data_IF_980669607387
#
_entry.id   IF_980669607387
#
_cell.length_a   1.000
_cell.length_b   1.000
_cell.length_c   1.000
_cell.angle_alpha   90.00
_cell.angle_beta   90.00
_cell.angle_gamma   90.00
#
_symmetry.space_group_name_H-M   'P 1'
#
loop_
_entity.id
_entity.type
_entity.pdbx_description
1 polymer ?
#
# COMPACT_ATOMS: atom_id res chain seq x y z
N UNK A 1 -34.56 54.15 -1.20
CA UNK A 1 -33.28 53.85 -2.49
C UNK A 1 -31.62 53.90 -1.93
N UNK A 2 -31.24 52.80 -2.26
CA UNK A 2 -29.71 52.25 -2.00
C UNK A 2 -28.91 52.59 -0.63
N UNK A 3 -28.44 51.73 -0.13
CA UNK A 3 -27.70 51.69 1.13
C UNK A 3 -26.41 50.62 0.29
N UNK A 4 -25.47 51.08 0.06
CA UNK A 4 -23.92 50.56 0.08
C UNK A 4 -23.52 49.18 0.33
N UNK A 5 -23.12 48.54 -0.39
CA UNK A 5 -22.00 46.93 -0.71
C UNK A 5 -21.59 46.67 1.13
N UNK A 6 -21.71 45.86 1.47
CA UNK A 6 -21.37 44.76 2.26
C UNK A 6 -20.48 43.72 1.26
N UNK A 7 -19.41 43.59 1.05
CA UNK A 7 -18.20 42.71 0.80
C UNK A 7 -18.24 41.48 2.20
N UNK A 8 -18.79 40.26 1.68
CA UNK A 8 -18.78 39.06 2.19
C UNK A 8 -17.55 38.79 1.68
N UNK A 9 -16.40 39.04 2.90
CA UNK A 9 -15.10 38.16 3.09
C UNK A 9 -15.43 36.76 2.18
N UNK A 10 -15.06 35.92 1.50
CA UNK A 10 -15.18 34.49 1.01
C UNK A 10 -14.45 34.20 2.37
N UNK A 11 -14.65 33.37 2.99
CA UNK A 11 -14.09 32.14 3.69
C UNK A 11 -13.90 31.39 2.54
N UNK A 12 -12.13 31.50 2.95
CA UNK A 12 -11.00 30.74 2.31
C UNK A 12 -11.51 29.18 3.10
N UNK A 13 -12.19 28.17 2.68
CA UNK A 13 -12.06 26.66 2.59
C UNK A 13 -10.91 26.15 2.89
N UNK A 14 -10.26 26.19 4.47
CA UNK A 14 -9.18 25.34 4.16
C UNK A 14 -9.75 24.22 3.92
N UNK A 15 -9.13 23.44 2.82
CA UNK A 15 -8.76 22.60 2.15
C UNK A 15 -7.78 21.64 3.32
N UNK A 16 -8.44 20.55 4.50
CA UNK A 16 -7.51 20.77 5.13
C UNK A 16 -6.74 19.69 4.52
N UNK A 17 -5.06 19.59 4.72
CA UNK A 17 -3.99 18.70 4.77
C UNK A 17 -4.20 17.30 4.17
N UNK A 18 -5.32 16.29 4.89
CA UNK A 18 -5.76 15.39 4.10
C UNK A 18 -6.17 15.08 2.61
N UNK A 19 -7.07 16.03 1.79
CA UNK A 19 -6.97 16.25 0.38
C UNK A 19 -5.71 15.84 -0.46
N UNK A 20 -4.36 16.02 0.46
CA UNK A 20 -3.23 15.68 -0.56
C UNK A 20 -3.54 14.73 -0.07
N UNK A 21 -3.67 13.88 0.71
CA UNK A 21 -3.33 12.56 1.30
C UNK A 21 -4.26 11.57 0.07
N UNK A 22 -5.08 11.61 -0.30
CA UNK A 22 -5.83 11.17 -1.26
C UNK A 22 -5.12 10.92 -2.87
N UNK A 23 -4.44 12.43 -2.57
CA UNK A 23 -3.58 12.94 -4.38
C UNK A 23 -3.06 12.18 -4.34
N UNK A 24 -1.55 11.80 -3.40
CA UNK A 24 -0.43 10.84 -3.18
C UNK A 24 -1.02 9.92 -3.54
N UNK A 25 -2.27 9.19 -3.15
CA UNK A 25 -2.57 7.84 -3.25
C UNK A 25 -2.70 7.70 -4.82
N UNK A 26 -3.25 8.82 -5.67
CA UNK A 26 -3.94 8.51 -6.85
C UNK A 26 -2.75 9.02 -8.33
N UNK A 27 -1.50 9.08 -7.68
CA UNK A 27 -0.30 9.72 -8.84
C UNK A 27 0.08 8.45 -9.22
N UNK A 28 -0.43 8.29 -10.01
CA UNK A 28 0.24 7.38 -11.10
C UNK A 28 -0.75 7.15 -12.56
N UNK A 29 -0.49 7.57 -13.82
CA UNK A 29 -0.98 7.90 -15.11
C UNK A 29 -0.90 6.84 -15.67
N UNK A 30 -1.80 6.63 -16.05
CA UNK A 30 -2.38 5.86 -17.23
C UNK A 30 -1.95 4.33 -17.55
N UNK A 31 -2.58 4.06 -16.60
CA UNK A 31 -2.58 2.12 -16.87
C UNK A 31 -4.17 1.88 -16.75
N UNK A 32 -5.09 1.27 -17.81
CA UNK A 32 -6.15 0.83 -17.59
C UNK A 32 -6.14 -0.72 -17.09
N UNK A 33 -7.30 -1.24 -16.84
CA UNK A 33 -7.17 -2.57 -15.75
C UNK A 33 -6.63 -3.52 -17.00
N UNK A 34 -5.46 -4.27 -16.26
CA UNK A 34 -5.34 -5.06 -16.58
C UNK A 34 -5.91 -6.75 -16.10
N UNK A 35 -6.59 -7.59 -17.25
CA UNK A 35 -7.34 -8.50 -16.42
C UNK A 35 -6.36 -9.63 -16.17
N UNK A 36 -6.71 -10.34 -15.07
CA UNK A 36 -5.76 -11.05 -13.86
C UNK A 36 -4.85 -12.55 -15.09
N UNK A 37 -5.02 -12.54 -15.88
CA UNK A 37 -4.27 -13.29 -16.89
C UNK A 37 -2.57 -12.84 -17.89
N UNK A 38 -2.31 -11.06 -17.45
CA UNK A 38 -1.86 -10.75 -18.62
C UNK A 38 -0.65 -9.96 -17.94
N UNK A 39 -0.18 -10.00 -16.71
CA UNK A 39 0.49 -9.97 -15.62
C UNK A 39 2.06 -10.46 -15.74
N UNK A 40 2.59 -10.68 -16.84
CA UNK A 40 3.77 -10.60 -16.99
C UNK A 40 4.96 -10.29 -17.57
N UNK A 41 5.40 -9.05 -17.13
CA UNK A 41 6.05 -8.19 -17.44
C UNK A 41 5.66 -6.43 -17.35
N UNK A 42 6.15 -6.15 -16.08
CA UNK A 42 6.26 -4.42 -15.91
C UNK A 42 6.06 -4.41 -14.59
N UNK A 43 7.20 -4.15 -13.34
CA UNK A 43 7.88 -3.08 -12.52
C UNK A 43 6.60 -2.95 -11.41
N UNK A 44 5.13 -3.23 -11.58
CA UNK A 44 4.20 -2.73 -10.25
C UNK A 44 4.15 -4.13 -9.98
N UNK A 45 4.80 -4.70 -8.94
CA UNK A 45 4.08 -5.74 -8.06
C UNK A 45 3.03 -4.98 -7.26
N UNK A 46 1.41 -5.10 -8.13
CA UNK A 46 0.30 -5.41 -6.61
C UNK A 46 0.82 -6.16 -5.89
N UNK A 47 1.00 -6.17 -4.70
CA UNK A 47 1.22 -6.76 -3.49
C UNK A 47 0.51 -8.11 -3.94
N UNK A 48 0.66 -9.29 -4.05
CA UNK A 48 -0.01 -10.47 -3.73
C UNK A 48 -0.47 -10.65 -2.31
N UNK A 49 -1.86 -10.06 -1.90
CA UNK A 49 -2.40 -10.09 -0.65
C UNK A 49 -1.70 -11.73 -0.36
N UNK A 50 -1.32 -12.11 0.88
CA UNK A 50 -1.45 -13.31 1.36
C UNK A 50 -2.34 -13.87 1.94
N UNK A 51 -3.34 -14.59 1.42
CA UNK A 51 -4.72 -15.08 1.65
C UNK A 51 -4.42 -15.38 3.07
N UNK A 52 -5.38 -14.73 3.54
CA UNK A 52 -5.35 -15.78 4.95
C UNK A 52 -5.80 -16.92 5.41
N UNK A 53 -5.24 -17.84 6.39
CA UNK A 53 -5.10 -19.18 5.91
C UNK A 53 -6.43 -19.89 6.26
N UNK A 54 -7.90 -19.19 6.93
CA UNK A 54 -8.65 -19.93 6.41
C UNK A 54 -8.74 -21.08 7.42
N UNK A 55 -7.72 -20.74 8.57
CA UNK A 55 -8.50 -21.63 9.95
C UNK A 55 -9.67 -21.29 11.42
N UNK A 56 -10.51 -20.46 11.11
CA UNK A 56 -11.51 -20.41 11.79
C UNK A 56 -12.65 -20.02 11.53
N UNK A 57 -13.78 -20.84 11.60
CA UNK A 57 -15.05 -20.27 10.85
C UNK A 57 -16.09 -18.94 11.37
N UNK A 58 -16.47 -18.26 10.23
CA UNK A 58 -16.40 -17.22 10.03
C UNK A 58 -18.28 -17.12 10.87
N UNK A 59 -18.23 -15.91 12.02
CA UNK A 59 -19.22 -15.87 12.56
C UNK A 59 -20.63 -15.76 11.84
N UNK A 60 -21.49 -16.89 12.29
CA UNK A 60 -22.95 -16.96 11.36
C UNK A 60 -23.72 -15.48 11.03
N UNK A 61 -24.50 -15.40 10.57
CA UNK A 61 -25.28 -14.92 10.07
C UNK A 61 -26.41 -13.83 11.09
N UNK A 62 -26.59 -14.23 11.46
CA UNK A 62 -26.69 -13.49 12.68
C UNK A 62 -25.75 -12.07 13.33
N UNK A 63 -24.44 -12.07 13.04
CA UNK A 63 -23.57 -11.10 13.31
C UNK A 63 -23.64 -10.17 11.94
N UNK A 64 -23.85 -10.58 11.18
CA UNK A 64 -24.34 -9.71 10.00
C UNK A 64 -25.32 -9.21 9.93
N UNK A 65 -26.25 -9.58 10.52
CA UNK A 65 -27.91 -9.07 11.18
C UNK A 65 -27.26 -8.08 12.06
N UNK A 66 -26.25 -7.92 12.88
CA UNK A 66 -26.09 -7.31 14.04
C UNK A 66 -25.45 -5.64 13.46
N UNK A 67 -24.55 -6.23 12.70
CA UNK A 67 -24.22 -4.88 11.27
C UNK A 67 -24.90 -4.18 10.89
N UNK A 68 -26.51 -4.41 10.59
CA UNK A 68 -27.69 -3.89 9.78
C UNK A 68 -28.94 -3.54 11.48
N UNK A 69 -28.18 -3.65 12.15
CA UNK A 69 -29.77 -3.90 13.38
C UNK A 69 -29.49 -2.46 13.98
N UNK A 70 -30.64 -1.64 14.19
CA UNK A 70 -31.11 -1.15 14.86
C UNK A 70 -30.29 -0.13 16.38
N UNK A 71 -29.61 0.88 15.76
CA UNK A 71 -28.93 1.90 15.69
C UNK A 71 -28.01 2.86 14.79
N UNK A 72 -28.88 2.16 13.82
CA UNK A 72 -27.89 2.96 12.43
C UNK A 72 -29.04 4.13 11.71
N UNK A 73 -28.35 5.40 11.52
CA UNK A 73 -28.75 6.03 10.34
C UNK A 73 -29.02 5.07 9.19
N UNK A 74 -29.55 5.63 8.51
CA UNK A 74 -30.33 4.53 6.97
C UNK A 74 -28.79 4.54 6.40
N UNK A 75 -28.45 3.21 6.26
CA UNK A 75 -27.10 3.17 5.49
C UNK A 75 -27.63 3.06 4.11
N UNK A 76 -29.15 3.39 3.81
CA UNK A 76 -29.83 2.83 2.48
C UNK A 76 -29.19 4.65 2.10
N UNK A 77 -29.79 5.51 2.84
CA UNK A 77 -29.53 7.49 1.94
C UNK A 77 -28.32 7.69 2.07
N UNK A 78 -27.20 6.94 2.25
CA UNK A 78 -25.83 7.77 1.59
C UNK A 78 -25.39 6.40 1.05
N UNK A 79 -25.40 5.26 1.14
CA UNK A 79 -25.46 3.57 -0.17
C UNK A 79 -26.43 4.04 -1.24
N UNK A 80 -27.45 5.21 -1.17
CA UNK A 80 -27.62 5.05 -2.33
C UNK A 80 -27.50 6.52 -3.47
N UNK A 81 -27.10 7.19 -2.49
CA UNK A 81 -25.98 8.81 -2.76
C UNK A 81 -24.62 8.03 -3.44
N UNK A 82 -24.43 6.99 -2.72
CA UNK A 82 -22.65 6.69 -3.09
C UNK A 82 -22.82 6.05 -4.86
N UNK A 83 -24.09 5.44 -4.45
CA UNK A 83 -24.43 4.71 -5.98
C UNK A 83 -24.80 5.83 -7.20
N UNK A 84 -25.32 6.49 -6.66
CA UNK A 84 -26.10 7.58 -7.88
C UNK A 84 -24.80 8.40 -8.30
N UNK A 85 -23.89 9.02 -7.29
CA UNK A 85 -22.76 9.19 -7.93
C UNK A 85 -21.95 8.09 -8.62
N UNK A 86 -21.50 7.44 -8.38
CA UNK A 86 -21.13 5.74 -8.89
C UNK A 86 -21.57 6.03 -10.68
N UNK A 87 -22.50 5.79 -11.10
CA UNK A 87 -23.51 5.92 -12.22
C UNK A 87 -23.36 7.15 -12.54
N UNK A 88 -22.85 8.66 -12.16
CA UNK A 88 -22.64 9.64 -12.50
C UNK A 88 -21.15 9.87 -13.01
N UNK A 89 -20.16 9.12 -12.57
CA UNK A 89 -18.76 9.14 -12.77
C UNK A 89 -18.47 8.91 -14.42
N UNK A 90 -17.73 9.63 -15.24
CA UNK A 90 -17.15 8.99 -16.86
C UNK A 90 -16.52 8.29 -16.22
N UNK A 91 -16.53 7.44 -17.37
CA UNK A 91 -15.44 6.35 -17.10
C UNK A 91 -13.94 7.23 -18.11
N UNK A 92 -12.79 7.00 -17.39
CA UNK A 92 -11.71 7.82 -17.81
C UNK A 92 -11.70 9.35 -16.92
N UNK A 93 -12.69 9.75 -16.36
CA UNK A 93 -12.74 10.88 -16.13
C UNK A 93 -11.83 11.79 -14.99
N UNK A 94 -10.45 11.14 -14.60
CA UNK A 94 -9.50 11.41 -14.17
C UNK A 94 -9.76 12.40 -13.21
N UNK A 95 -9.36 13.96 -12.75
CA UNK A 95 -9.23 14.24 -11.75
C UNK A 95 -10.98 15.23 -11.34
N UNK A 96 -11.46 15.27 -12.51
CA UNK A 96 -13.26 15.34 -12.02
C UNK A 96 -13.60 14.39 -11.20
N UNK A 97 -13.49 13.47 -11.64
CA UNK A 97 -13.82 12.06 -10.87
C UNK A 97 -13.50 12.43 -9.37
N UNK A 98 -12.30 12.42 -9.19
CA UNK A 98 -11.37 12.60 -8.21
C UNK A 98 -11.94 13.38 -7.17
N UNK A 99 -12.25 14.40 -7.70
CA UNK A 99 -12.93 15.30 -7.17
C UNK A 99 -14.07 15.71 -6.55
N UNK A 100 -15.36 15.03 -7.43
CA UNK A 100 -16.52 14.49 -7.18
C UNK A 100 -16.26 13.67 -5.43
N UNK A 101 -15.56 13.35 -6.08
CA UNK A 101 -15.34 11.32 -4.84
C UNK A 101 -15.04 11.91 -3.43
N UNK A 102 -14.24 12.77 -3.58
CA UNK A 102 -13.53 13.34 -2.73
C UNK A 102 -14.94 14.74 -1.88
N UNK A 103 -14.73 15.39 -2.45
CA UNK A 103 -15.97 16.10 -2.13
C UNK A 103 -17.21 16.00 -1.88
N UNK A 104 -17.72 14.37 -2.15
CA UNK A 104 -19.11 13.40 -1.57
C UNK A 104 -18.56 12.83 -0.23
N UNK A 105 -17.05 12.49 -0.28
CA UNK A 105 -17.15 11.97 1.05
C UNK A 105 -16.59 13.00 2.48
N UNK A 106 -16.19 13.95 1.85
CA UNK A 106 -15.99 14.98 2.70
C UNK A 106 -17.31 16.05 3.46
N UNK A 107 -18.50 15.21 2.72
CA UNK A 107 -19.44 15.63 3.08
C UNK A 107 -20.16 15.29 3.61
N UNK A 108 -19.55 13.38 4.53
CA UNK A 108 -20.55 12.54 5.03
C UNK A 108 -20.28 12.95 6.41
N UNK A 109 -21.11 12.62 7.83
CA UNK A 109 -20.96 12.43 9.00
C UNK A 109 -20.59 10.93 9.89
N UNK A 110 -20.36 10.81 10.79
CA UNK A 110 -19.83 9.63 10.76
C UNK A 110 -20.63 8.38 10.52
N UNK A 111 -21.74 8.47 11.22
CA UNK A 111 -23.37 7.69 10.92
C UNK A 111 -23.38 7.75 9.14
N UNK A 112 -23.23 8.37 8.23
CA UNK A 112 -23.55 8.39 6.86
C UNK A 112 -22.44 7.86 5.90
N UNK A 113 -21.13 8.07 7.25
CA UNK A 113 -20.02 7.39 6.19
C UNK A 113 -19.88 6.05 6.36
N UNK A 114 -20.15 5.61 7.61
CA UNK A 114 -20.46 3.90 7.76
C UNK A 114 -21.80 3.74 7.09
N UNK A 115 -22.80 4.09 6.85
CA UNK A 115 -23.58 3.92 5.92
C UNK A 115 -23.70 3.53 4.51
N UNK A 116 -23.15 4.46 4.23
CA UNK A 116 -22.20 4.84 2.34
C UNK A 116 -21.21 3.39 2.76
N UNK A 117 -20.24 3.54 3.36
CA UNK A 117 -19.43 2.14 3.40
C UNK A 117 -20.16 0.90 3.68
N UNK A 118 -21.13 0.38 4.54
CA UNK A 118 -21.87 -0.59 4.39
C UNK A 118 -22.54 -0.93 3.36
N UNK A 119 -22.98 0.04 2.31
CA UNK A 119 -22.98 -0.01 0.90
C UNK A 119 -22.57 -1.14 0.02
N UNK A 120 -21.41 -1.17 0.46
CA UNK A 120 -19.94 -2.23 -0.07
C UNK A 120 -20.18 -4.11 0.26
N UNK A 121 -20.88 -4.05 0.94
CA UNK A 121 -20.91 -5.47 2.08
C UNK A 121 -21.35 -6.52 1.07
N UNK A 122 -20.63 -7.41 0.54
CA UNK A 122 -21.09 -8.86 -0.48
C UNK A 122 -20.75 -8.65 -1.75
N UNK A 123 -20.34 -7.15 -2.10
CA UNK A 123 -20.23 -6.93 -3.70
C UNK A 123 -19.28 -7.20 -4.48
N UNK A 124 -17.77 -7.86 -2.87
CA UNK A 124 -16.71 -8.86 -3.79
C UNK A 124 -15.86 -7.33 -3.61
N UNK A 125 -14.70 -8.01 -4.67
CA UNK A 125 -13.65 -6.62 -5.57
C UNK A 125 -14.77 -5.84 -6.52
N UNK A 126 -14.21 -4.51 -6.18
CA UNK A 126 -14.69 -3.26 -7.14
C UNK A 126 -14.00 -3.20 -8.72
N UNK A 127 -14.64 -3.94 -9.58
CA UNK A 127 -14.57 -4.21 -10.77
C UNK A 127 -14.04 -3.27 -11.75
N UNK A 128 -13.90 -1.86 -10.72
CA UNK A 128 -13.98 -0.36 -11.85
C UNK A 128 -12.95 0.12 -11.08
N UNK A 129 -12.32 1.19 -11.42
CA UNK A 129 -11.42 2.25 -10.50
C UNK A 129 -12.13 3.28 -9.94
N UNK A 130 -13.43 3.67 -10.44
CA UNK A 130 -14.00 5.00 -9.52
C UNK A 130 -14.68 4.03 -8.14
N UNK A 131 -15.38 2.70 -8.19
CA UNK A 131 -16.02 2.05 -7.19
C UNK A 131 -15.04 1.89 -6.24
N UNK A 132 -13.86 1.91 -6.55
CA UNK A 132 -13.00 1.49 -5.93
C UNK A 132 -11.98 2.97 -5.26
N UNK A 133 -11.82 3.89 -6.07
CA UNK A 133 -11.53 5.63 -5.48
C UNK A 133 -12.75 6.13 -4.61
N UNK A 134 -14.34 5.74 -4.64
CA UNK A 134 -15.41 6.35 -4.18
C UNK A 134 -15.20 5.04 -3.06
N UNK A 135 -15.11 4.22 -2.55
CA UNK A 135 -15.11 3.47 -1.86
C UNK A 135 -13.86 3.32 -0.39
N UNK A 136 -12.79 4.00 -0.91
CA UNK A 136 -11.75 4.13 -0.10
C UNK A 136 -11.57 5.23 0.39
N UNK A 137 -11.97 6.44 -0.81
CA UNK A 137 -12.42 7.59 0.26
C UNK A 137 -13.61 7.14 1.61
N UNK A 138 -14.48 6.48 1.01
CA UNK A 138 -15.39 6.78 2.05
C UNK A 138 -15.13 5.42 3.68
N UNK A 139 -14.55 5.05 3.43
CA UNK A 139 -13.58 4.29 4.50
C UNK A 139 -12.53 4.99 5.44
N UNK A 140 -12.13 6.14 4.55
CA UNK A 140 -11.23 6.29 4.92
C UNK A 140 -11.80 7.98 5.94
N UNK A 141 -12.90 8.01 5.19
CA UNK A 141 -13.69 9.33 5.86
C UNK A 141 -14.26 8.61 7.11
N UNK A 142 -15.25 7.41 7.01
CA UNK A 142 -15.25 6.83 8.51
C UNK A 142 -14.22 6.57 9.39
N UNK A 143 -13.14 6.16 9.02
CA UNK A 143 -12.04 5.97 9.73
C UNK A 143 -11.77 7.27 10.59
N UNK A 144 -11.35 8.86 9.64
CA UNK A 144 -10.99 9.92 10.44
C UNK A 144 -11.98 10.67 11.42
N UNK A 145 -13.34 9.82 11.44
CA UNK A 145 -14.65 10.58 12.19
C UNK A 145 -14.50 9.35 13.41
N UNK A 146 -14.06 8.05 12.99
CA UNK A 146 -14.61 7.29 14.21
C UNK A 146 -13.65 5.88 13.67
N UNK A 147 -12.57 6.03 13.88
CA UNK A 147 -11.67 4.62 13.28
C UNK A 147 -12.00 3.30 14.75
N UNK A 148 -12.70 3.75 15.90
CA UNK A 148 -12.90 2.87 16.79
C UNK A 148 -13.89 1.68 16.31
N UNK A 149 -15.17 2.60 15.42
CA UNK A 149 -16.49 1.73 14.98
C UNK A 149 -15.95 0.94 13.91
N UNK A 150 -15.12 1.49 13.03
CA UNK A 150 -14.23 0.97 11.86
C UNK A 150 -13.60 -0.43 12.12
N UNK A 151 -12.96 -0.22 13.48
CA UNK A 151 -12.48 -1.13 13.43
C UNK A 151 -13.12 -2.59 14.33
N UNK A 152 -14.22 -2.22 14.92
CA UNK A 152 -15.32 -2.83 15.59
C UNK A 152 -15.88 -3.53 14.25
N UNK A 153 -16.38 -2.80 13.07
CA UNK A 153 -16.83 -3.22 12.37
C UNK A 153 -15.79 -4.87 11.37
N UNK A 154 -14.88 -4.24 11.58
CA UNK A 154 -13.43 -5.23 11.07
C UNK A 154 -13.77 -6.48 12.07
N UNK A 155 -13.93 -6.51 13.06
CA UNK A 155 -13.61 -7.62 13.92
C UNK A 155 -14.89 -8.22 13.96
N UNK A 156 -16.30 -7.55 13.69
CA UNK A 156 -17.36 -8.41 13.49
C UNK A 156 -17.90 -8.70 12.04
N UNK A 157 -17.54 -8.36 11.13
CA UNK A 157 -17.66 -8.61 9.63
C UNK A 157 -17.15 -9.82 9.02
N UNK A 158 -18.41 -10.93 8.60
CA UNK A 158 -17.72 -11.97 7.90
C UNK A 158 -17.04 -12.06 6.16
N UNK A 159 -17.35 -10.83 5.88
CA UNK A 159 -16.69 -10.24 4.59
C UNK A 159 -15.38 -10.14 4.20
N UNK A 160 -14.30 -10.61 3.63
CA UNK A 160 -13.07 -10.80 3.43
C UNK A 160 -12.65 -9.34 3.74
N UNK A 161 -12.80 -9.14 2.35
CA UNK A 161 -12.69 -7.76 1.49
C UNK A 161 -13.48 -6.52 2.55
N UNK A 162 -14.36 -6.74 2.69
CA UNK A 162 -14.95 -5.10 3.35
C UNK A 162 -13.89 -5.22 5.12
N UNK A 163 -13.71 -6.35 5.70
CA UNK A 163 -12.69 -6.41 6.87
C UNK A 163 -11.65 -5.50 6.31
N UNK A 164 -10.61 -6.42 4.94
CA UNK A 164 -9.63 -5.64 4.87
C UNK A 164 -9.70 -3.86 4.74
N UNK A 165 -10.44 -3.57 4.29
CA UNK A 165 -10.78 -2.67 3.78
C UNK A 165 -10.66 -1.43 4.71
N UNK A 166 -11.46 -1.48 5.67
CA UNK A 166 -11.50 -1.30 7.52
C UNK A 166 -10.09 -1.03 7.48
N UNK A 167 -10.07 -2.11 7.80
CA UNK A 167 -8.38 -2.03 8.91
C UNK A 167 -7.64 -1.48 8.42
N UNK A 168 -7.40 -1.59 6.43
CA UNK A 168 -6.60 -0.74 5.87
C UNK A 168 -6.94 0.65 6.26
N UNK A 169 -8.15 1.27 6.30
CA UNK A 169 -8.03 2.90 6.25
C UNK A 169 -7.97 3.56 7.94
N UNK A 170 -8.56 2.13 9.01
CA UNK A 170 -8.65 2.80 10.40
C UNK A 170 -6.96 2.61 10.56
N UNK A 171 -6.22 1.71 10.50
CA UNK A 171 -4.71 1.90 11.09
C UNK A 171 -3.53 2.87 10.39
N UNK A 172 -4.43 3.17 8.52
CA UNK A 172 -3.69 4.48 8.09
C UNK A 172 -3.85 5.50 8.37
N UNK A 173 -5.23 5.70 9.19
CA UNK A 173 -5.27 6.96 9.75
C UNK A 173 -4.64 7.33 10.98
N UNK A 174 -5.15 5.85 11.83
CA UNK A 174 -4.51 5.86 13.35
C UNK A 174 -2.36 6.11 13.19
N UNK A 175 -2.08 5.29 12.12
CA UNK A 175 -1.07 5.55 12.31
C UNK A 175 -0.12 6.89 12.24
N UNK A 176 -0.58 7.36 10.86
CA UNK A 176 -0.32 9.25 10.67
C UNK A 176 -0.87 9.70 12.21
N UNK A 177 -1.59 9.69 12.85
CA UNK A 177 -1.69 10.23 13.97
C UNK A 177 -1.31 9.97 14.92
N UNK A 178 -0.69 9.05 15.49
CA UNK A 178 -0.52 8.65 16.56
C UNK A 178 0.23 6.89 16.33
N UNK A 179 1.24 7.19 15.66
CA UNK A 179 2.14 5.57 15.48
C UNK A 179 1.80 4.44 16.24
N UNK A 180 2.16 5.05 17.47
CA UNK A 180 2.89 4.38 18.52
C UNK A 180 1.14 3.68 19.41
N UNK A 181 0.12 4.49 19.60
CA UNK A 181 -1.48 4.09 19.58
C UNK A 181 -1.97 2.96 18.73
N UNK A 182 -1.39 3.16 17.44
CA UNK A 182 -1.97 2.66 16.30
C UNK A 182 -1.49 1.42 16.63
N UNK A 183 0.43 1.13 16.95
CA UNK A 183 0.77 -0.37 16.95
C UNK A 183 0.65 -1.13 18.27
N UNK A 184 0.32 -0.53 19.56
CA UNK A 184 -0.41 -0.93 20.65
C UNK A 184 -1.91 -1.38 20.33
N UNK A 185 -2.86 -0.50 19.66
CA UNK A 185 -4.18 -0.94 19.20
C UNK A 185 -4.03 -2.23 17.97
N UNK A 186 -3.18 -1.88 16.97
CA UNK A 186 -2.53 -3.34 16.20
C UNK A 186 -2.41 -4.57 17.49
N UNK A 187 -1.55 -5.02 18.18
CA UNK A 187 -1.18 -5.66 19.07
C UNK A 187 -2.14 -6.06 19.92
N UNK A 188 -3.31 -5.66 20.07
CA UNK A 188 -4.86 -6.10 20.39
C UNK A 188 -6.27 -6.58 19.44
N UNK A 189 -5.39 -6.52 18.18
CA UNK A 189 -6.38 -7.33 16.88
C UNK A 189 -6.18 -8.81 17.41
N UNK A 190 -6.08 -9.45 17.90
CA UNK A 190 -6.15 -11.16 17.99
C UNK A 190 -5.32 -11.85 16.77
N UNK A 191 -6.15 -12.03 16.34
CA UNK A 191 -5.02 -13.04 14.79
C UNK A 191 -5.27 -11.83 13.66
N UNK A 192 -5.98 -10.71 13.63
CA UNK A 192 -5.37 -9.59 12.92
C UNK A 192 -4.34 -9.03 12.90
N UNK A 193 -3.42 -8.97 14.11
CA UNK A 193 -2.22 -8.51 14.88
C UNK A 193 -1.37 -7.97 13.46
N UNK A 194 -0.66 -9.23 12.98
CA UNK A 194 0.21 -9.62 12.02
C UNK A 194 -0.10 -8.14 10.74
N UNK A 195 -1.26 -8.48 10.20
CA UNK A 195 -2.20 -7.94 9.13
C UNK A 195 -2.09 -6.09 9.54
N UNK A 196 -2.96 -5.96 10.83
CA UNK A 196 -2.76 -4.63 11.44
C UNK A 196 -1.24 -3.77 11.45
N UNK A 197 -0.12 -4.48 12.02
CA UNK A 197 1.12 -3.75 12.00
C UNK A 197 1.64 -3.47 10.47
N UNK A 198 1.57 -4.49 9.33
CA UNK A 198 1.82 -4.60 8.02
C UNK A 198 1.14 -3.36 7.90
N UNK A 199 0.17 -3.03 8.05
CA UNK A 199 -0.90 -1.61 7.26
C UNK A 199 -0.08 -0.28 7.47
N UNK A 200 0.47 -0.54 9.54
CA UNK A 200 0.92 0.46 10.24
C UNK A 200 2.22 0.71 9.13
N UNK A 201 3.11 0.16 9.19
CA UNK A 201 4.33 -0.35 8.90
C UNK A 201 4.26 0.33 7.03
N UNK A 202 3.51 0.28 6.49
CA UNK A 202 3.35 0.24 4.88
C UNK A 202 2.37 1.61 5.20
N UNK A 203 1.50 2.54 5.70
CA UNK A 203 1.64 3.55 5.90
C UNK A 203 2.81 4.81 6.19
N UNK A 204 3.45 3.82 6.99
CA UNK A 204 4.76 4.88 7.73
C UNK A 204 5.95 5.21 6.71
N UNK A 205 6.01 3.91 6.22
CA UNK A 205 6.89 3.34 4.90
C UNK A 205 6.88 4.91 3.80
N UNK A 206 5.61 5.36 3.67
CA UNK A 206 5.66 6.03 2.95
C UNK A 206 5.69 7.39 3.19
N UNK A 207 5.73 7.99 4.58
CA UNK A 207 5.37 9.51 5.35
C UNK A 207 6.23 9.30 6.06
N UNK A 208 6.91 8.69 6.81
CA UNK A 208 8.25 8.51 7.62
C UNK A 208 8.82 7.27 7.95
N UNK A 209 9.52 7.24 6.96
CA UNK A 209 10.28 6.06 6.64
C UNK A 209 11.56 5.29 8.10
N UNK A 210 11.21 6.34 8.89
CA UNK A 210 12.50 6.30 10.12
C UNK A 210 11.76 5.94 11.21
N UNK A 211 10.00 6.46 11.34
CA UNK A 211 9.08 5.88 12.40
C UNK A 211 9.00 4.66 12.36
N UNK A 212 8.44 4.24 10.85
CA UNK A 212 8.17 2.64 10.57
C UNK A 212 9.63 2.25 10.64
N UNK A 213 10.87 2.29 10.38
CA UNK A 213 12.43 1.36 10.87
C UNK A 213 12.31 1.28 12.49
N UNK A 214 12.01 1.98 13.09
CA UNK A 214 12.13 2.26 14.83
C UNK A 214 11.07 1.17 14.91
N UNK A 215 9.94 1.06 14.32
CA UNK A 215 8.72 0.36 15.22
C UNK A 215 8.58 -1.36 14.65
N UNK A 216 9.19 -1.14 13.39
CA UNK A 216 9.95 -2.71 12.56
C UNK A 216 10.82 -3.36 13.62
N UNK A 217 11.95 -2.38 13.63
CA UNK A 217 13.13 -2.82 14.60
C UNK A 217 13.07 -3.26 15.71
N UNK A 218 11.63 -3.18 16.64
CA UNK A 218 11.45 -3.28 18.03
C UNK A 218 10.87 -4.35 17.74
N UNK A 219 9.96 -4.59 16.82
CA UNK A 219 9.15 -5.85 17.41
C UNK A 219 10.10 -7.09 16.81
N UNK A 220 9.39 -7.91 17.68
CA UNK A 220 9.89 -9.40 17.85
C UNK A 220 9.25 -10.26 17.17
N UNK A 221 8.48 -10.11 15.66
CA UNK A 221 7.96 -10.60 15.39
C UNK A 221 8.29 -12.16 14.59
N UNK A 222 8.32 -12.80 13.78
CA UNK A 222 8.78 -14.06 12.84
C UNK A 222 8.65 -12.98 11.43
N UNK A 223 7.80 -11.88 11.01
CA UNK A 223 7.23 -11.80 9.88
C UNK A 223 8.40 -10.03 9.72
N UNK A 224 9.26 -10.04 10.68
CA UNK A 224 10.18 -8.82 10.91
C UNK A 224 11.15 -9.09 9.84
N UNK A 225 11.73 -9.70 9.13
CA UNK A 225 12.28 -9.96 8.09
C UNK A 225 12.30 -9.45 6.86
N UNK A 226 10.86 -9.91 6.54
CA UNK A 226 9.55 -9.58 5.47
C UNK A 226 9.36 -7.72 5.24
N UNK A 227 8.90 -7.98 6.44
CA UNK A 227 8.47 -6.41 6.67
C UNK A 227 9.80 -5.42 6.67
N UNK A 228 11.10 -5.50 7.17
CA UNK A 228 12.15 -5.02 6.56
C UNK A 228 12.50 -4.93 5.51
N UNK A 229 12.13 -5.81 4.71
CA UNK A 229 12.67 -6.05 3.35
C UNK A 229 11.74 -5.27 2.62
N UNK A 230 10.35 -5.01 2.65
CA UNK A 230 9.28 -4.06 2.00
C UNK A 230 9.76 -2.55 2.46
N UNK A 231 9.50 -2.40 4.05
CA UNK A 231 10.01 -0.81 4.16
C UNK A 231 11.55 -0.71 3.85
N UNK A 232 12.61 -1.34 3.59
CA UNK A 232 13.60 -0.57 2.87
C UNK A 232 13.58 -0.26 1.49
N UNK A 233 12.92 -1.27 0.38
CA UNK A 233 12.55 -1.32 -0.81
C UNK A 233 11.80 0.47 -0.75
N UNK A 234 10.98 0.25 -0.25
CA UNK A 234 9.92 1.44 -0.32
C UNK A 234 10.74 2.64 -0.08
N UNK A 235 11.95 2.83 1.37
CA UNK A 235 12.48 3.90 1.54
C UNK A 235 13.48 4.04 0.84
N UNK A 236 14.34 2.90 0.28
CA UNK A 236 14.98 3.13 -1.15
C UNK A 236 14.59 3.73 -2.26
N UNK A 237 13.74 3.77 -2.59
CA UNK A 237 13.37 4.36 -3.79
C UNK A 237 12.81 5.52 -3.89
N UNK A 238 13.10 6.35 -2.60
CA UNK A 238 13.28 7.97 -2.40
C UNK A 238 14.62 8.01 -1.72
N UNK A 239 14.94 7.69 -0.70
CA UNK A 239 16.58 7.70 -0.10
C UNK A 239 17.15 6.92 0.50
N UNK A 240 18.30 5.76 -1.09
CA UNK A 240 18.60 4.68 -0.76
C UNK A 240 20.09 4.82 0.13
N UNK A 241 20.36 6.33 0.45
CA UNK A 241 21.45 6.46 1.15
C UNK A 241 21.17 6.00 2.71
N UNK A 242 19.96 6.97 2.94
CA UNK A 242 19.19 6.95 4.13
C UNK A 242 18.90 5.48 5.18
N UNK A 243 18.33 4.75 3.48
CA UNK A 243 17.84 3.77 3.97
C UNK A 243 19.02 2.55 4.18
N UNK A 244 20.12 2.71 3.47
CA UNK A 244 21.30 2.02 3.55
C UNK A 244 22.03 1.82 4.91
N UNK A 245 22.31 3.48 5.26
CA UNK A 245 22.42 3.97 6.45
C UNK A 245 22.02 3.54 8.01
N UNK A 246 20.17 3.08 8.01
CA UNK A 246 19.24 2.72 8.70
C UNK A 246 19.75 0.88 8.61
N UNK A 247 19.61 0.29 6.99
CA UNK A 247 20.05 -1.43 7.33
C UNK A 247 21.07 -1.76 8.17
N UNK A 248 22.07 -0.82 7.95
CA UNK A 248 23.05 -1.02 8.34
C UNK A 248 23.11 -0.76 10.64
N UNK A 249 22.15 -0.31 10.87
CA UNK A 249 21.82 -0.30 12.88
C UNK A 249 21.24 -1.55 12.76
N UNK A 250 20.63 -2.27 11.66
CA UNK A 250 20.40 -3.77 12.13
C UNK A 250 21.36 -5.16 13.24
N UNK A 251 21.15 -5.44 14.01
CA UNK A 251 21.76 -6.58 13.92
C UNK A 251 22.46 -7.46 12.90
N UNK A 252 23.47 -8.15 13.09
CA UNK A 252 23.51 -8.93 11.97
C UNK A 252 23.24 -10.45 12.07
N UNK A 253 22.35 -10.77 10.67
CA UNK A 253 21.29 -12.01 10.87
C UNK A 253 20.30 -11.77 9.80
N UNK A 254 19.26 -12.94 10.07
CA UNK A 254 18.38 -12.61 8.72
C UNK A 254 17.37 -11.01 8.80
N UNK A 255 17.17 -10.47 9.44
CA UNK A 255 16.37 -9.32 8.95
C UNK A 255 17.22 -7.93 8.30
N UNK A 256 18.62 -8.31 8.62
CA UNK A 256 19.32 -7.46 7.97
C UNK A 256 19.31 -7.14 6.44
N UNK A 257 20.12 -9.08 6.37
CA UNK A 257 20.32 -9.35 5.31
C UNK A 257 18.72 -9.20 4.55
N UNK A 258 17.59 -9.14 5.05
CA UNK A 258 16.33 -8.95 4.05
C UNK A 258 16.22 -7.27 4.01
N UNK A 259 16.50 -6.92 4.67
CA UNK A 259 16.68 -5.40 4.53
C UNK A 259 17.63 -4.97 3.56
N UNK A 260 19.24 -5.30 3.36
CA UNK A 260 19.89 -4.91 2.32
C UNK A 260 19.60 -5.88 0.90
N UNK A 261 18.71 -6.80 0.92
CA UNK A 261 18.23 -7.35 -0.20
C UNK A 261 17.14 -6.82 -1.04
N UNK A 262 16.57 -6.02 -0.18
CA UNK A 262 15.18 -5.26 -0.29
C UNK A 262 15.76 -4.25 -1.19
N UNK A 263 16.69 -3.22 -0.45
CA UNK A 263 17.41 -1.97 -0.95
C UNK A 263 17.90 -2.64 -2.37
N UNK A 264 18.74 -3.00 -1.80
CA UNK A 264 19.60 -3.60 -3.15
C UNK A 264 18.55 -3.46 -5.10
N UNK A 265 17.45 -4.48 -4.51
CA UNK A 265 16.54 -4.84 -5.65
C UNK A 265 16.27 -3.43 -5.97
N UNK A 266 15.56 -2.99 -4.88
CA UNK A 266 14.91 -1.24 -5.61
C UNK A 266 15.83 -0.71 -5.94
N UNK A 267 16.87 -0.07 -5.40
CA UNK A 267 17.54 0.82 -5.79
C UNK A 267 18.24 0.59 -6.98
N UNK A 268 18.65 -0.93 -7.56
CA UNK A 268 18.88 -1.19 -8.86
C UNK A 268 17.93 -1.13 -9.97
N UNK A 269 16.34 -0.80 -9.86
CA UNK A 269 15.65 -0.65 -10.53
C UNK A 269 15.49 0.97 -10.83
N UNK A 270 16.29 1.78 -10.12
CA UNK A 270 16.20 2.99 -10.59
C UNK A 270 17.87 3.51 -11.21
N UNK A 271 18.48 2.79 -10.32
CA UNK A 271 19.92 3.08 -10.45
C UNK A 271 21.31 1.87 -10.21
N UNK A 272 21.28 1.23 -11.16
CA UNK A 272 22.00 -0.39 -10.79
C UNK A 272 23.53 -0.03 -10.55
N UNK A 273 24.16 1.19 -10.93
CA UNK A 273 25.33 1.23 -10.99
C UNK A 273 26.05 1.91 -9.29
N UNK A 274 25.25 2.46 -9.18
CA UNK A 274 25.34 3.01 -7.54
C UNK A 274 24.76 2.11 -6.51
N UNK A 275 23.71 1.55 -6.77
CA UNK A 275 23.60 0.30 -6.15
C UNK A 275 24.62 -0.85 -6.04
N UNK A 276 25.13 -1.41 -7.14
CA UNK A 276 26.48 -2.17 -6.64
C UNK A 276 27.55 -1.91 -6.31
N UNK A 277 27.87 -0.28 -6.26
CA UNK A 277 28.78 0.41 -5.81
C UNK A 277 28.63 0.00 -4.17
N UNK A 278 27.62 0.67 -3.86
CA UNK A 278 27.14 0.30 -2.58
C UNK A 278 27.05 -0.88 -1.95
N UNK A 279 26.48 -2.05 -2.90
CA UNK A 279 26.71 -3.31 -2.27
C UNK A 279 28.23 -3.99 -2.05
N UNK A 280 29.02 -3.36 -2.78
CA UNK A 280 30.46 -3.82 -2.83
C UNK A 280 31.47 -3.30 -1.63
N UNK A 281 30.42 -1.92 -1.34
CA UNK A 281 31.12 -1.60 0.16
C UNK A 281 30.78 -2.04 1.80
N UNK A 282 29.67 -3.12 1.26
CA UNK A 282 29.36 -3.54 2.59
C UNK A 282 30.51 -4.73 3.20
N UNK A 283 30.37 -3.97 4.62
CA UNK A 283 31.48 -5.38 5.28
C UNK A 283 31.43 -6.60 5.17
N UNK A 284 30.31 -7.23 5.11
CA UNK A 284 30.48 -8.78 5.39
C UNK A 284 30.60 -9.13 3.79
N UNK A 285 31.65 -10.42 3.20
CA UNK A 285 31.34 -11.26 1.80
C UNK A 285 30.20 -11.45 1.52
N UNK A 286 29.29 -11.71 2.37
CA UNK A 286 28.06 -12.15 2.81
C UNK A 286 26.44 -11.27 2.14
N UNK A 287 26.64 -10.27 3.16
CA UNK A 287 26.37 -8.80 2.47
C UNK A 287 26.29 -8.51 1.35
N UNK A 288 27.43 -8.32 0.89
CA UNK A 288 28.08 -8.25 -0.66
C UNK A 288 27.47 -8.81 -1.63
N UNK A 289 27.21 -10.16 -1.07
CA UNK A 289 27.09 -11.60 -2.27
C UNK A 289 25.25 -11.30 -2.15
N UNK A 290 24.88 -11.25 -1.27
CA UNK A 290 23.27 -10.69 -1.00
C UNK A 290 22.93 -9.66 -1.88
N UNK A 291 22.93 -8.28 -1.80
CA UNK A 291 22.82 -7.04 -2.45
C UNK A 291 23.47 -7.25 -4.07
N UNK A 292 24.28 -7.57 -4.07
CA UNK A 292 24.68 -7.50 -5.48
C UNK A 292 24.07 -8.69 -6.33
N UNK A 293 23.17 -9.74 -5.57
CA UNK A 293 22.38 -10.80 -6.24
C UNK A 293 21.35 -10.35 -6.46
N UNK A 294 21.06 -9.48 -5.64
CA UNK A 294 19.54 -9.11 -5.21
C UNK A 294 19.28 -7.68 -6.72
N UNK A 295 20.46 -7.11 -6.92
CA UNK A 295 20.25 -5.70 -8.13
C UNK A 295 20.81 -6.38 -9.21
N UNK A 296 21.50 -7.41 -9.43
CA UNK A 296 20.94 -8.36 -10.50
C UNK A 296 20.02 -9.22 -11.10
N UNK A 297 19.54 -9.56 -10.03
CA UNK A 297 18.26 -10.33 -10.21
C UNK A 297 17.41 -9.54 -10.94
N UNK A 298 17.40 -8.22 -10.28
CA UNK A 298 16.23 -6.92 -10.34
C UNK A 298 16.54 -6.59 -12.26
N UNK A 299 17.63 -6.45 -12.72
CA UNK A 299 18.37 -5.96 -13.75
C UNK A 299 18.21 -6.74 -14.52
N UNK A 300 18.23 -8.17 -14.23
CA UNK A 300 17.86 -9.42 -15.61
C UNK A 300 16.14 -9.33 -15.90
N UNK A 301 15.39 -9.00 -14.94
CA UNK A 301 14.01 -8.42 -15.78
C UNK A 301 13.42 -6.92 -16.23
N UNK A 302 14.69 -5.97 -16.03
CA UNK A 302 14.19 -4.62 -16.72
C UNK A 302 14.86 -4.46 -17.90
N UNK A 303 16.08 -4.81 -18.19
CA UNK A 303 17.29 -4.38 -18.83
C UNK A 303 17.92 -5.70 -18.98
N UNK A 304 17.62 -7.17 -19.71
CA UNK A 304 18.30 -8.14 -19.72
C UNK A 304 19.61 -7.70 -20.28
N UNK A 305 19.55 -6.92 -21.44
CA UNK A 305 20.95 -6.99 -22.21
C UNK A 305 21.78 -5.93 -21.39
N UNK A 306 21.63 -5.17 -20.21
CA UNK A 306 22.39 -4.44 -19.80
C UNK A 306 23.00 -5.24 -18.76
N UNK A 307 21.89 -6.13 -17.87
CA UNK A 307 22.42 -7.52 -17.25
C UNK A 307 23.37 -8.32 -17.63
N UNK A 308 23.46 -8.69 -19.18
CA UNK A 308 24.17 -9.23 -20.03
C UNK A 308 25.69 -9.02 -19.77
N UNK A 309 25.81 -7.56 -19.86
CA UNK A 309 26.74 -6.39 -19.89
C UNK A 309 27.65 -6.59 -18.75
N UNK A 310 26.74 -5.98 -17.63
CA UNK A 310 27.14 -5.96 -16.12
C UNK A 310 27.91 -7.24 -15.72
N UNK A 311 27.11 -8.47 -15.85
CA UNK A 311 27.96 -10.02 -15.83
C UNK A 311 29.04 -10.47 -16.63
N UNK A 312 29.11 -9.19 -17.29
CA UNK A 312 30.86 -10.11 -18.32
C UNK A 312 32.19 -8.79 -17.24
N UNK A 313 31.34 -7.66 -16.80
CA UNK A 313 32.32 -6.92 -15.58
C UNK A 313 32.63 -7.38 -14.34
N UNK A 314 31.68 -7.75 -13.53
CA UNK A 314 31.01 -7.95 -12.50
C UNK A 314 31.75 -9.93 -12.01
N UNK A 315 32.62 -9.97 -10.72
CA UNK A 315 33.19 -10.92 -10.30
C UNK A 315 31.79 -11.10 -9.69
N UNK A 316 30.35 -11.87 -10.14
CA UNK A 316 29.47 -12.46 -10.14
C UNK A 316 30.57 -14.26 -9.43
N UNK A 317 29.97 -14.25 -8.57
CA UNK A 317 30.48 -15.69 -7.74
C UNK A 317 29.68 -16.67 -8.55
N UNK A 318 29.50 -18.06 -7.38
CA UNK A 318 29.12 -19.09 -7.90
C UNK A 318 27.64 -19.43 -9.03
N UNK A 319 26.87 -18.08 -8.77
CA UNK A 319 25.63 -18.12 -9.37
C UNK A 319 25.38 -17.87 -11.22
N UNK A 320 26.64 -16.80 -11.40
CA UNK A 320 26.44 -16.54 -13.02
C UNK A 320 25.72 -16.58 -13.85
N UNK A 321 26.01 -18.60 -14.21
CA UNK A 321 25.30 -19.61 -14.49
C UNK A 321 23.69 -18.82 -15.00
N UNK A 322 23.18 -19.09 -13.63
CA UNK A 322 21.73 -19.19 -13.33
C UNK A 322 21.33 -17.86 -13.43
N UNK A 323 22.02 -16.60 -13.42
CA UNK A 323 21.65 -15.51 -14.02
C UNK A 323 21.00 -14.96 -15.45
N UNK A 324 22.38 -15.58 -16.15
CA UNK A 324 22.40 -15.25 -17.68
C UNK A 324 21.36 -16.31 -17.93
N UNK A 325 20.91 -17.61 -17.69
CA UNK A 325 19.99 -18.15 -17.84
C UNK A 325 18.61 -17.33 -18.08
N UNK A 326 18.59 -16.47 -16.74
CA UNK A 326 17.16 -16.06 -16.68
C UNK A 326 17.21 -14.81 -17.27
N UNK A 327 18.27 -13.99 -17.45
CA UNK A 327 18.62 -12.59 -18.76
C UNK A 327 18.00 -13.20 -19.83
N UNK A 328 18.40 -14.21 -20.28
CA UNK A 328 18.15 -14.90 -21.62
C UNK A 328 16.93 -15.44 -21.55
N UNK A 329 16.39 -15.71 -20.51
CA UNK A 329 14.92 -16.18 -20.78
C UNK A 329 13.97 -14.83 -20.66
N UNK A 330 14.45 -13.97 -20.42
CA UNK A 330 13.07 -12.61 -20.11
C UNK A 330 13.75 -11.83 -21.74
N UNK A 331 14.67 -12.10 -22.52
CA UNK A 331 14.93 -11.88 -23.68
C UNK A 331 13.87 -12.64 -24.41
N UNK A 332 14.11 -13.84 -24.35
CA UNK A 332 13.29 -14.53 -25.20
C UNK A 332 11.71 -14.29 -25.17
N UNK A 333 11.43 -14.13 -23.99
CA UNK A 333 9.79 -13.68 -23.86
C UNK A 333 9.55 -12.53 -24.51
N UNK A 334 10.47 -11.42 -24.02
CA UNK A 334 10.25 -9.98 -24.68
C UNK A 334 10.55 -10.46 -26.40
N UNK A 335 10.95 -11.14 -27.36
CA UNK A 335 10.78 -11.24 -28.67
C UNK A 335 9.70 -12.06 -29.03
N UNK A 336 9.12 -12.95 -28.30
CA UNK A 336 7.69 -13.73 -28.47
C UNK A 336 6.38 -12.80 -28.40
N UNK A 337 6.85 -11.59 -27.40
CA UNK A 337 5.59 -10.66 -27.51
C UNK A 337 5.61 -9.44 -28.57
N UNK A 338 6.72 -9.42 -29.26
CA UNK A 338 6.77 -8.53 -30.20
C UNK A 338 6.88 -8.68 -31.20
N UNK A 339 6.20 -10.07 -31.83
CA UNK A 339 5.97 -9.61 -33.64
C UNK A 339 4.81 -10.17 -33.56
#
# INVERSE_FOLDING_TARGET
MSLSSRLRTGALLTISAAAVFAAGRFTAPGRGPVPLGAAVGAGNTVLAVPAWDGQEPLPDAAAQAALTGKTAAPAGAAGDRAQKLLKSLTPGGGLKNQAAILQFAAGLDAASARGAAMSSLGKGWFGDQNSYQLYDAVFTRWAELDPEAVLQAAKTTGDQFFRYQTMNAAFAVLANKDSNQAWETANKMGPMRNESRRIILNALSATDPQKAFDLASNSKTSDRPWAMQNLMAQWGARDPQAAGAAAMKLPAGQTRNSAIGGLASRWAASDFESATAWASALPTAHERMNATSAAIQTLSQIDPEKCLTALKSADVGNNRTGIINQAMSSLALRDFDGT
#
